data_IF_986526759089
#
_entry.id   IF_986526759089
#
_cell.length_a   1.000
_cell.length_b   1.000
_cell.length_c   1.000
_cell.angle_alpha   90.00
_cell.angle_beta   90.00
_cell.angle_gamma   90.00
#
_symmetry.space_group_name_H-M   'P 1'
#
loop_
_entity.id
_entity.type
_entity.pdbx_description
1 polymer ?
#
# COMPACT_ATOMS: atom_id res chain seq x y z
N UNK A 1 -28.31 -30.95 -88.56
CA UNK A 1 -26.81 -30.75 -88.26
C UNK A 1 -26.96 -31.56 -86.98
N UNK A 2 -26.15 -32.47 -86.82
CA UNK A 2 -25.12 -33.75 -85.66
C UNK A 2 -23.96 -33.05 -85.44
N UNK A 3 -23.48 -32.58 -84.49
CA UNK A 3 -22.05 -32.70 -84.09
C UNK A 3 -21.76 -34.10 -84.03
N UNK A 4 -20.37 -34.37 -83.84
CA UNK A 4 -19.50 -35.32 -84.00
C UNK A 4 -18.91 -35.67 -82.69
N UNK A 5 -18.85 -36.61 -81.99
CA UNK A 5 -18.18 -36.66 -80.30
C UNK A 5 -17.52 -35.84 -79.93
N UNK A 6 -16.35 -35.88 -81.19
CA UNK A 6 -15.28 -35.06 -80.42
C UNK A 6 -15.17 -33.28 -80.88
N UNK A 7 -16.39 -33.08 -81.75
CA UNK A 7 -16.81 -31.55 -81.15
C UNK A 7 -17.55 -31.11 -80.23
N UNK A 8 -18.25 -32.16 -79.60
CA UNK A 8 -19.07 -32.32 -78.59
C UNK A 8 -18.40 -32.20 -77.43
N UNK A 9 -17.45 -33.33 -77.37
CA UNK A 9 -15.81 -33.30 -76.06
C UNK A 9 -15.24 -32.03 -76.04
N UNK A 10 -15.02 -31.31 -76.76
CA UNK A 10 -14.06 -29.88 -77.14
C UNK A 10 -15.07 -29.30 -76.40
N UNK A 11 -16.54 -28.98 -76.74
CA UNK A 11 -17.38 -27.73 -76.25
C UNK A 11 -17.50 -27.86 -74.30
N UNK A 12 -17.78 -29.63 -74.04
CA UNK A 12 -17.60 -29.35 -72.69
C UNK A 12 -16.07 -29.08 -72.24
N UNK A 13 -14.97 -29.39 -72.70
CA UNK A 13 -13.70 -29.07 -71.93
C UNK A 13 -13.83 -27.39 -72.10
N UNK A 14 -14.00 -27.08 -72.89
CA UNK A 14 -13.99 -25.30 -73.38
C UNK A 14 -14.96 -25.04 -72.26
N UNK A 15 -16.19 -25.29 -72.15
CA UNK A 15 -17.05 -25.25 -70.71
C UNK A 15 -16.16 -25.04 -69.66
N UNK A 16 -16.17 -26.43 -69.10
CA UNK A 16 -14.85 -26.64 -67.61
C UNK A 16 -14.06 -25.89 -67.70
N UNK A 17 -13.24 -24.64 -68.72
CA UNK A 17 -12.01 -24.01 -68.46
C UNK A 17 -10.70 -25.15 -69.10
N UNK A 18 -10.80 -26.28 -69.20
CA UNK A 18 -9.73 -27.23 -69.91
C UNK A 18 -9.30 -26.61 -71.02
N UNK A 19 -7.99 -27.06 -71.06
CA UNK A 19 -7.62 -26.80 -72.68
C UNK A 19 -8.05 -27.75 -73.67
N UNK A 20 -8.53 -27.27 -74.50
CA UNK A 20 -8.54 -27.66 -76.24
C UNK A 20 -8.19 -28.90 -76.66
N UNK A 21 -6.61 -28.72 -76.43
CA UNK A 21 -6.33 -29.89 -76.91
C UNK A 21 -5.62 -31.01 -75.83
N UNK A 22 -6.03 -32.48 -75.75
CA UNK A 22 -5.83 -33.09 -74.72
C UNK A 22 -4.27 -34.09 -74.31
N UNK A 23 -3.25 -32.89 -75.54
CA UNK A 23 -1.85 -33.19 -75.20
C UNK A 23 -1.32 -32.23 -74.98
N UNK A 24 -1.87 -30.99 -74.62
CA UNK A 24 -1.33 -29.51 -73.62
C UNK A 24 -0.78 -30.33 -72.41
N UNK A 25 0.60 -30.01 -72.03
CA UNK A 25 0.77 -29.47 -70.97
C UNK A 25 0.82 -28.21 -70.39
N UNK A 26 -0.08 -27.81 -69.31
CA UNK A 26 0.20 -26.54 -68.79
C UNK A 26 1.59 -25.90 -68.14
N UNK A 27 2.21 -27.49 -67.22
CA UNK A 27 3.41 -27.37 -66.47
C UNK A 27 4.70 -27.52 -67.70
N UNK A 28 4.68 -27.23 -68.28
CA UNK A 28 6.01 -27.81 -69.34
C UNK A 28 7.26 -27.16 -68.21
N UNK A 29 8.35 -27.50 -68.26
CA UNK A 29 9.51 -26.72 -67.75
C UNK A 29 10.11 -25.49 -68.29
N UNK A 30 10.37 -24.58 -67.46
CA UNK A 30 11.18 -23.41 -67.71
C UNK A 30 12.61 -23.96 -68.91
N UNK A 31 12.35 -24.16 -69.65
CA UNK A 31 13.64 -24.10 -70.29
C UNK A 31 14.63 -23.22 -70.46
N UNK A 32 15.72 -22.86 -70.00
CA UNK A 32 16.82 -22.15 -69.93
C UNK A 32 17.51 -21.71 -71.09
N UNK A 33 17.44 -20.95 -71.90
CA UNK A 33 17.96 -20.86 -73.56
C UNK A 33 19.46 -19.89 -73.02
N UNK A 34 19.48 -18.95 -72.45
CA UNK A 34 20.56 -18.00 -72.60
C UNK A 34 21.06 -18.01 -71.16
N UNK A 35 20.47 -18.18 -70.01
CA UNK A 35 21.48 -18.16 -68.93
C UNK A 35 22.51 -19.01 -68.53
N UNK A 36 22.54 -20.14 -68.95
CA UNK A 36 23.36 -20.98 -69.28
C UNK A 36 24.77 -20.33 -69.78
N UNK A 37 24.79 -19.30 -70.70
CA UNK A 37 25.91 -18.85 -71.12
C UNK A 37 26.21 -17.74 -70.27
N UNK A 38 27.83 -17.63 -69.69
CA UNK A 38 27.83 -16.48 -68.97
C UNK A 38 28.76 -15.66 -69.45
N UNK A 39 28.23 -14.25 -69.31
CA UNK A 39 28.74 -13.22 -70.01
C UNK A 39 30.63 -12.92 -69.20
N UNK A 40 31.19 -13.02 -70.14
CA UNK A 40 32.70 -12.50 -69.33
C UNK A 40 32.86 -10.86 -69.42
N UNK A 41 31.97 -9.91 -69.93
CA UNK A 41 32.00 -8.75 -70.08
C UNK A 41 30.89 -8.17 -69.16
N UNK A 42 30.99 -6.72 -68.71
CA UNK A 42 29.66 -6.19 -68.37
C UNK A 42 28.92 -5.55 -69.67
N UNK A 43 27.16 -5.83 -69.77
CA UNK A 43 26.88 -5.15 -70.57
C UNK A 43 27.13 -4.10 -71.24
N UNK A 44 27.60 -3.08 -70.14
CA UNK A 44 28.05 -1.70 -70.89
C UNK A 44 29.36 -1.22 -70.39
N UNK A 45 30.37 -1.12 -71.53
CA UNK A 45 31.75 -0.07 -71.18
C UNK A 45 31.42 1.13 -71.06
N UNK A 46 30.82 1.82 -70.03
CA UNK A 46 30.81 3.31 -69.66
C UNK A 46 32.06 3.34 -68.40
N UNK A 47 32.48 4.71 -69.02
CA UNK A 47 33.98 4.54 -68.28
C UNK A 47 33.66 4.85 -66.65
N UNK A 48 34.01 4.67 -65.74
CA UNK A 48 33.98 4.96 -64.11
C UNK A 48 34.02 6.02 -64.07
N UNK A 49 32.97 7.19 -63.40
CA UNK A 49 33.38 8.91 -62.87
C UNK A 49 34.39 9.04 -61.88
N UNK A 50 34.58 9.84 -62.40
CA UNK A 50 35.72 10.85 -61.06
C UNK A 50 35.59 10.49 -59.50
N UNK A 51 34.10 10.87 -59.14
CA UNK A 51 33.66 10.81 -57.81
C UNK A 51 33.60 9.39 -57.20
N UNK A 52 33.96 8.25 -58.29
CA UNK A 52 33.94 6.63 -57.10
C UNK A 52 35.74 6.49 -56.78
N UNK A 53 36.29 7.52 -56.95
CA UNK A 53 37.51 6.85 -56.74
C UNK A 53 38.21 8.13 -56.19
N UNK A 54 37.48 9.71 -55.74
CA UNK A 54 38.04 10.88 -55.09
C UNK A 54 36.74 10.83 -53.53
N UNK A 55 37.11 11.74 -52.75
CA UNK A 55 36.48 11.68 -51.04
C UNK A 55 35.00 12.60 -51.60
N UNK A 56 34.14 12.06 -51.61
CA UNK A 56 32.71 12.46 -51.63
C UNK A 56 32.13 14.05 -51.42
N UNK A 57 31.93 14.92 -52.33
CA UNK A 57 31.87 16.45 -51.91
C UNK A 57 30.28 16.86 -51.09
N UNK A 58 29.80 15.48 -51.18
CA UNK A 58 28.74 16.03 -50.29
C UNK A 58 29.02 15.61 -48.92
N UNK A 59 29.85 14.78 -48.77
CA UNK A 59 30.20 14.63 -46.97
C UNK A 59 31.32 15.82 -46.80
N UNK A 60 31.86 16.72 -47.78
CA UNK A 60 32.70 17.46 -47.26
C UNK A 60 31.79 18.76 -47.02
N UNK A 61 30.60 18.81 -47.77
CA UNK A 61 29.34 20.67 -47.82
C UNK A 61 28.92 19.56 -46.06
N UNK A 62 28.35 18.39 -45.88
CA UNK A 62 27.99 18.20 -44.92
C UNK A 62 28.90 18.40 -43.35
N UNK A 63 30.23 18.08 -43.69
CA UNK A 63 31.20 18.58 -42.53
C UNK A 63 31.58 19.76 -42.54
N UNK A 64 31.53 20.68 -43.51
CA UNK A 64 31.12 22.42 -43.45
C UNK A 64 30.00 22.93 -43.02
N UNK A 65 29.28 22.36 -43.07
CA UNK A 65 27.82 22.79 -42.12
C UNK A 65 28.03 22.44 -40.92
N UNK A 66 28.71 21.08 -40.32
CA UNK A 66 28.99 20.88 -38.69
C UNK A 66 30.09 22.21 -38.32
N UNK A 67 30.86 22.18 -38.75
CA UNK A 67 31.64 22.89 -38.64
C UNK A 67 31.13 24.38 -38.22
N UNK A 68 30.68 25.08 -39.80
CA UNK A 68 30.15 26.42 -39.06
C UNK A 68 28.79 26.26 -37.73
N UNK A 69 27.93 25.21 -37.39
CA UNK A 69 27.18 25.07 -36.59
C UNK A 69 28.14 24.96 -35.21
N UNK A 70 29.41 24.43 -35.16
CA UNK A 70 29.87 24.13 -34.08
C UNK A 70 31.03 26.23 -33.81
N UNK A 71 31.46 26.80 -34.65
CA UNK A 71 31.80 27.82 -34.87
C UNK A 71 30.59 28.71 -33.85
N UNK A 72 29.08 28.63 -34.55
CA UNK A 72 28.26 29.50 -34.04
C UNK A 72 28.01 28.98 -32.60
N UNK A 73 28.48 27.56 -31.92
CA UNK A 73 28.20 27.22 -30.81
C UNK A 73 26.56 26.97 -30.66
N UNK A 74 25.84 26.47 -31.93
CA UNK A 74 24.78 25.27 -31.59
C UNK A 74 25.32 24.48 -31.52
N UNK A 75 26.40 23.41 -31.62
CA UNK A 75 26.84 22.42 -31.38
C UNK A 75 28.07 22.49 -30.62
N UNK A 76 27.93 21.58 -29.74
CA UNK A 76 28.59 21.45 -28.84
C UNK A 76 29.23 19.80 -28.70
N UNK A 77 30.87 19.98 -29.54
CA UNK A 77 31.58 18.75 -29.48
C UNK A 77 31.75 17.38 -28.58
N UNK A 78 32.03 17.99 -27.35
CA UNK A 78 31.86 17.63 -25.90
C UNK A 78 31.32 18.10 -24.82
N UNK A 79 29.95 16.89 -24.57
CA UNK A 79 29.13 17.35 -23.61
C UNK A 79 29.33 17.64 -22.32
N UNK A 80 29.82 18.58 -21.80
CA UNK A 80 30.29 19.09 -20.04
C UNK A 80 30.23 17.34 -19.24
N UNK A 81 31.17 16.73 -18.54
CA UNK A 81 30.49 15.88 -17.79
C UNK A 81 29.34 16.84 -16.36
N UNK A 82 28.61 16.56 -16.42
CA UNK A 82 27.78 17.25 -15.36
C UNK A 82 28.25 16.93 -13.84
N UNK A 83 29.04 17.50 -12.84
CA UNK A 83 29.13 17.35 -11.83
C UNK A 83 28.03 18.01 -10.92
N UNK A 84 26.93 16.96 -11.13
CA UNK A 84 25.91 17.14 -9.91
C UNK A 84 26.15 15.71 -9.00
N UNK A 85 26.15 15.52 -7.89
CA UNK A 85 26.35 14.53 -6.96
C UNK A 85 25.09 13.82 -7.26
N UNK A 86 25.19 12.58 -7.68
CA UNK A 86 24.20 11.65 -7.61
C UNK A 86 23.40 11.58 -6.12
N UNK A 87 23.46 12.24 -5.00
CA UNK A 87 22.63 12.39 -4.05
C UNK A 87 23.18 14.13 -3.32
N UNK A 88 22.37 14.13 -3.10
CA UNK A 88 21.91 15.95 -1.98
C UNK A 88 20.96 15.64 -0.98
N UNK A 89 21.38 16.81 -0.38
CA UNK A 89 20.72 16.51 1.17
C UNK A 89 19.31 17.44 0.77
N UNK A 90 18.41 16.77 0.82
CA UNK A 90 17.12 17.72 0.43
C UNK A 90 16.69 18.05 2.03
N UNK A 91 17.34 17.79 3.11
CA UNK A 91 16.73 18.72 4.52
C UNK A 91 17.88 20.01 4.88
N UNK A 92 18.96 20.05 4.42
CA UNK A 92 20.29 20.67 4.82
C UNK A 92 19.34 22.24 5.35
N UNK A 93 18.65 22.96 4.63
CA UNK A 93 18.11 23.98 4.71
C UNK A 93 16.91 24.35 4.99
N UNK A 94 16.25 22.74 5.52
CA UNK A 94 14.84 22.99 5.98
C UNK A 94 14.78 23.93 7.55
N UNK A 95 14.56 24.76 7.73
CA UNK A 95 13.98 25.06 9.09
C UNK A 95 13.46 24.34 9.98
N UNK A 96 13.93 23.84 10.97
CA UNK A 96 13.22 23.27 12.19
C UNK A 96 11.80 23.54 12.36
N UNK A 97 11.55 24.98 12.88
CA UNK A 97 10.73 26.01 12.76
C UNK A 97 9.96 26.33 11.78
N UNK A 98 9.78 26.00 10.11
CA UNK A 98 9.10 26.17 9.26
C UNK A 98 7.92 25.11 9.32
N UNK A 99 6.90 25.76 9.72
CA UNK A 99 5.83 25.25 10.31
C UNK A 99 4.98 25.42 9.13
N UNK A 100 5.31 24.56 7.97
CA UNK A 100 4.66 24.52 6.60
C UNK A 100 2.87 25.44 7.00
N UNK A 101 2.40 26.16 6.50
CA UNK A 101 1.34 26.98 6.80
C UNK A 101 0.23 26.05 6.70
N UNK A 102 0.18 24.94 6.04
CA UNK A 102 -1.14 23.49 6.10
C UNK A 102 -1.36 23.02 7.48
N UNK A 103 -0.38 23.31 7.99
CA UNK A 103 -0.45 22.35 9.51
C UNK A 103 -1.34 23.11 10.44
N UNK A 104 -1.56 24.42 10.65
CA UNK A 104 -3.03 24.49 11.85
C UNK A 104 -3.87 24.00 12.14
N UNK A 105 -4.19 22.72 11.99
CA UNK A 105 -5.22 22.13 12.05
C UNK A 105 -4.90 20.14 12.12
N UNK A 106 -3.57 20.05 11.64
CA UNK A 106 -3.41 18.55 11.30
C UNK A 106 -3.65 17.78 12.72
N UNK A 107 -4.20 16.93 12.61
CA UNK A 107 -4.10 15.80 13.70
C UNK A 107 -2.93 14.80 13.63
N UNK A 108 -1.83 15.04 14.33
CA UNK A 108 -0.97 13.66 14.03
C UNK A 108 -1.15 12.42 14.09
N UNK A 109 -0.50 11.85 13.37
CA UNK A 109 -1.27 10.50 13.69
C UNK A 109 -0.35 9.56 14.81
N UNK A 110 -1.38 8.70 15.61
CA UNK A 110 -0.97 8.32 16.97
C UNK A 110 0.19 7.73 16.76
N UNK A 111 1.27 7.44 17.23
CA UNK A 111 2.35 7.00 17.38
C UNK A 111 2.27 5.85 18.04
N UNK A 112 3.52 4.96 18.28
CA UNK A 112 3.67 3.61 18.36
C UNK A 112 3.36 3.56 19.95
N UNK A 113 2.90 2.71 21.02
CA UNK A 113 3.11 3.10 22.47
C UNK A 113 4.87 2.34 22.78
N UNK A 114 5.19 2.49 23.45
CA UNK A 114 6.88 2.30 23.31
C UNK A 114 6.60 1.12 24.15
N UNK A 115 7.73 -0.25 23.32
CA UNK A 115 7.73 -1.60 24.06
C UNK A 115 7.55 -1.92 25.80
N UNK A 116 6.83 -2.77 26.38
CA UNK A 116 6.75 -2.86 27.45
C UNK A 116 7.63 -4.18 27.92
N UNK A 117 7.47 -4.40 29.36
CA UNK A 117 8.32 -5.45 29.89
C UNK A 117 7.05 -6.97 29.27
N UNK A 118 6.03 -6.83 28.85
CA UNK A 118 5.00 -7.68 28.69
C UNK A 118 5.44 -8.39 27.19
N UNK A 119 6.29 -7.44 26.33
CA UNK A 119 6.98 -7.84 25.04
C UNK A 119 7.89 -8.43 25.35
N UNK A 120 8.88 -8.46 26.33
CA UNK A 120 10.11 -9.22 26.88
C UNK A 120 10.15 -10.69 26.42
N UNK A 121 11.28 -11.03 25.80
CA UNK A 121 11.65 -12.24 25.51
C UNK A 121 11.19 -13.36 27.03
N UNK A 122 11.77 -12.31 28.19
CA UNK A 122 11.78 -13.04 29.30
C UNK A 122 10.88 -11.65 30.23
N UNK A 123 9.51 -11.63 30.64
CA UNK A 123 9.34 -11.06 31.17
C UNK A 123 8.86 -11.61 32.61
N UNK A 124 8.92 -10.77 33.57
CA UNK A 124 8.81 -11.60 35.15
C UNK A 124 6.96 -12.35 35.17
N UNK A 125 7.12 -13.48 35.92
CA UNK A 125 6.15 -14.27 36.02
C UNK A 125 4.52 -13.29 36.36
N UNK A 126 4.66 -12.39 36.52
CA UNK A 126 3.56 -11.73 36.79
C UNK A 126 2.62 -11.26 35.28
N UNK A 127 3.39 -11.44 34.51
CA UNK A 127 2.89 -11.62 32.90
C UNK A 127 2.51 -12.47 32.43
N UNK A 128 2.79 -13.89 32.49
CA UNK A 128 2.66 -14.75 32.33
C UNK A 128 1.29 -14.80 33.11
N UNK A 129 0.22 -15.35 31.23
CA UNK A 129 -0.84 -15.43 31.93
C UNK A 129 -1.39 -17.35 32.40
N UNK A 130 -2.14 -17.37 33.33
CA UNK A 130 -2.59 -18.68 33.39
C UNK A 130 -3.51 -19.83 32.19
N UNK A 131 -3.19 -20.93 32.65
CA UNK A 131 -3.87 -21.74 31.75
C UNK A 131 -5.82 -21.00 31.48
N UNK A 132 -6.25 -20.80 32.35
CA UNK A 132 -7.47 -20.14 32.44
C UNK A 132 -7.80 -19.05 31.55
N UNK A 133 -7.06 -17.92 31.89
CA UNK A 133 -6.74 -16.60 31.10
C UNK A 133 -6.29 -17.10 29.83
N UNK A 134 -5.08 -17.93 28.92
CA UNK A 134 -5.03 -18.15 27.89
C UNK A 134 -6.22 -18.90 26.84
N UNK A 135 -7.07 -19.90 27.48
CA UNK A 135 -7.92 -20.09 27.10
C UNK A 135 -8.93 -18.73 26.94
N UNK A 136 -9.35 -18.16 27.89
CA UNK A 136 -9.94 -17.05 28.15
C UNK A 136 -9.65 -16.51 26.82
N UNK A 137 -8.68 -16.12 26.75
CA UNK A 137 -7.60 -14.83 25.46
C UNK A 137 -8.32 -15.62 24.24
N UNK A 138 -7.60 -17.04 24.13
CA UNK A 138 -8.44 -17.45 22.86
C UNK A 138 -9.51 -17.38 22.54
N UNK A 139 -10.69 -17.37 23.35
CA UNK A 139 -11.92 -17.28 23.22
C UNK A 139 -12.70 -15.78 22.81
N UNK A 140 -11.29 -14.84 23.20
CA UNK A 140 -12.24 -13.44 22.68
C UNK A 140 -11.76 -13.05 21.54
N UNK A 141 -12.64 -12.46 20.37
CA UNK A 141 -12.54 -11.92 19.37
C UNK A 141 -11.21 -11.20 19.03
N UNK A 142 -10.31 -11.43 18.04
CA UNK A 142 -9.23 -10.22 18.01
C UNK A 142 -9.10 -8.93 18.25
N UNK A 143 -10.06 -8.33 17.82
CA UNK A 143 -10.37 -6.97 17.78
C UNK A 143 -10.65 -6.61 19.35
N UNK A 144 -10.92 -7.26 20.27
CA UNK A 144 -11.40 -6.58 21.75
C UNK A 144 -10.13 -7.14 22.67
N UNK A 145 -9.16 -8.00 22.16
CA UNK A 145 -8.20 -7.68 22.91
C UNK A 145 -7.21 -6.87 23.24
N UNK A 146 -6.70 -7.43 24.55
CA UNK A 146 -6.11 -6.04 25.07
C UNK A 146 -4.18 -5.97 24.65
N UNK A 147 -4.44 -7.13 24.49
CA UNK A 147 -2.45 -7.91 23.80
C UNK A 147 -3.16 -8.69 22.06
N UNK A 148 -2.30 -8.39 21.70
CA UNK A 148 -2.66 -8.92 19.77
C UNK A 148 -1.40 -10.34 20.39
N UNK A 149 -0.50 -10.28 21.34
CA UNK A 149 0.11 -11.80 21.38
C UNK A 149 0.06 -12.28 23.13
N UNK A 150 0.39 -13.48 23.22
CA UNK A 150 -0.20 -14.02 24.35
C UNK A 150 1.88 -13.88 25.24
N UNK A 151 2.00 -13.32 26.20
CA UNK A 151 3.19 -13.29 26.66
C UNK A 151 3.98 -14.61 27.16
N UNK A 152 5.12 -14.72 26.82
CA UNK A 152 6.23 -16.30 26.84
C UNK A 152 6.96 -16.07 27.27
N UNK A 153 8.01 -16.24 28.03
CA UNK A 153 9.26 -16.87 28.72
C UNK A 153 9.75 -17.53 28.04
N UNK A 154 10.98 -16.87 27.58
CA UNK A 154 12.45 -18.24 27.36
C UNK A 154 13.51 -17.71 28.00
N UNK A 155 13.65 -18.80 28.05
CA UNK A 155 15.37 -19.10 28.78
C UNK A 155 16.41 -18.15 28.23
N UNK A 156 16.79 -17.80 26.81
CA UNK A 156 17.59 -17.18 25.77
C UNK A 156 17.43 -16.65 24.92
N UNK A 157 17.86 -15.85 24.64
CA UNK A 157 17.13 -15.12 23.01
C UNK A 157 17.53 -15.72 21.92
N UNK A 158 18.29 -17.18 21.88
CA UNK A 158 18.20 -17.91 21.02
C UNK A 158 17.53 -19.05 20.73
N UNK A 159 16.49 -18.75 21.81
CA UNK A 159 15.43 -19.97 21.63
C UNK A 159 14.07 -19.43 21.35
N UNK A 160 14.48 -17.57 21.11
CA UNK A 160 13.00 -16.97 20.57
C UNK A 160 12.54 -17.26 19.37
N UNK A 161 11.03 -17.78 19.16
CA UNK A 161 10.64 -17.84 17.65
C UNK A 161 10.45 -17.00 17.04
N UNK A 162 10.42 -16.92 15.68
CA UNK A 162 10.06 -15.58 14.49
C UNK A 162 8.37 -15.49 15.20
N UNK A 163 8.15 -14.20 15.15
CA UNK A 163 6.97 -13.79 15.37
C UNK A 163 5.56 -13.95 14.26
N UNK A 164 4.89 -15.01 14.42
CA UNK A 164 4.12 -15.59 13.31
C UNK A 164 3.35 -14.09 12.33
N UNK A 165 3.00 -12.91 13.72
CA UNK A 165 1.89 -12.02 13.43
C UNK A 165 2.40 -10.94 13.04
N UNK A 166 4.00 -11.13 12.78
CA UNK A 166 4.58 -9.41 12.52
C UNK A 166 4.40 -8.80 11.33
N UNK A 167 4.35 -9.30 10.44
CA UNK A 167 3.50 -8.78 8.96
C UNK A 167 1.78 -8.32 9.37
N UNK A 168 1.35 -9.31 9.71
CA UNK A 168 -0.15 -9.13 10.54
C UNK A 168 -0.47 -7.55 10.63
N UNK A 169 0.54 -7.74 12.14
CA UNK A 169 0.62 -6.17 12.53
C UNK A 169 0.82 -4.84 12.21
N UNK A 170 2.07 -5.07 11.28
CA UNK A 170 2.46 -3.69 10.50
C UNK A 170 1.81 -3.48 9.76
N UNK A 171 1.01 -4.09 9.08
CA UNK A 171 -0.10 -4.04 7.85
C UNK A 171 -1.24 -3.34 8.48
N UNK A 172 -1.88 -3.94 9.49
CA UNK A 172 -3.05 -3.26 10.12
C UNK A 172 -2.38 -1.98 10.82
N UNK A 173 -1.07 -2.18 11.18
CA UNK A 173 -1.00 -0.11 11.51
C UNK A 173 -0.64 0.82 10.30
N UNK A 174 -0.31 0.14 9.20
CA UNK A 174 -0.25 0.67 7.75
C UNK A 174 -2.20 1.26 7.55
N UNK A 175 -3.23 0.21 7.54
CA UNK A 175 -4.51 0.40 7.11
C UNK A 175 -4.74 1.68 8.30
N UNK A 176 -4.53 1.37 9.30
CA UNK A 176 -4.85 2.41 10.85
C UNK A 176 -4.51 4.07 10.61
N UNK A 177 -3.33 4.45 9.50
CA UNK A 177 -2.54 5.40 9.39
C UNK A 177 -3.24 6.01 8.39
N UNK A 178 -4.05 5.03 7.61
CA UNK A 178 -4.57 5.60 5.82
C UNK A 178 -5.98 5.40 6.03
N UNK A 179 -6.54 4.66 6.89
CA UNK A 179 -7.91 4.74 6.86
C UNK A 179 -8.86 5.24 7.39
N UNK A 180 -8.09 5.30 8.98
CA UNK A 180 -9.17 5.43 9.96
C UNK A 180 -9.52 6.81 10.42
N UNK A 181 -10.63 7.62 10.36
CA UNK A 181 -10.42 8.92 10.77
C UNK A 181 -9.98 8.86 12.48
N UNK A 182 -9.08 10.46 12.42
CA UNK A 182 -8.44 10.91 13.15
C UNK A 182 -9.19 12.16 14.21
N UNK A 183 -9.13 11.99 14.92
CA UNK A 183 -10.27 13.23 16.13
C UNK A 183 -9.30 13.67 17.27
N UNK A 184 -8.94 14.53 17.79
CA UNK A 184 -8.35 15.51 18.82
C UNK A 184 -9.61 14.98 20.08
N UNK A 185 -9.18 13.83 20.85
CA UNK A 185 -9.92 13.82 22.08
C UNK A 185 -9.22 14.69 23.57
N UNK A 186 -9.98 15.35 24.08
CA UNK A 186 -9.77 15.92 25.32
C UNK A 186 -9.88 14.98 26.48
N UNK A 187 -9.13 14.57 26.69
CA UNK A 187 -9.05 13.74 28.09
C UNK A 187 -8.77 14.70 29.53
N UNK A 188 -9.93 14.78 29.93
CA UNK A 188 -9.53 15.23 31.48
C UNK A 188 -9.15 14.61 32.44
N UNK A 189 -7.81 14.87 32.88
CA UNK A 189 -6.60 14.00 34.49
C UNK A 189 -7.66 15.02 35.21
N UNK A 190 -8.29 14.64 35.70
CA UNK A 190 -9.08 14.93 37.06
C UNK A 190 -8.88 13.77 38.02
N UNK A 191 -8.10 14.79 39.50
CA UNK A 191 -8.40 13.38 40.47
C UNK A 191 -9.53 12.63 40.77
N UNK A 192 -9.91 11.70 41.66
CA UNK A 192 -11.58 11.40 41.36
C UNK A 192 -12.03 11.93 42.79
N UNK A 193 -11.28 11.94 43.90
CA UNK A 193 -11.48 13.35 44.45
C UNK A 193 -12.30 14.36 44.27
N UNK A 194 -11.49 14.95 42.96
CA UNK A 194 -11.85 16.44 42.77
C UNK A 194 -13.64 16.05 42.39
N UNK A 195 -13.67 15.29 41.93
CA UNK A 195 -15.29 15.21 41.85
C UNK A 195 -16.18 14.61 42.95
N UNK A 196 -15.69 14.87 44.16
CA UNK A 196 -16.92 15.16 45.36
C UNK A 196 -16.42 16.64 45.65
N UNK A 197 -18.02 17.11 45.90
CA UNK A 197 -17.66 18.31 47.07
C UNK A 197 -17.47 18.37 47.77
N UNK A 198 -16.61 19.77 48.29
CA UNK A 198 -16.09 19.94 49.49
C UNK A 198 -17.45 20.50 50.60
N UNK A 199 -18.17 18.53 51.28
CA UNK A 199 -18.45 19.29 52.35
C UNK A 199 -17.88 19.15 54.29
N UNK A 200 -18.35 19.83 54.65
CA UNK A 200 -18.16 20.13 56.50
C UNK A 200 -17.98 18.53 56.59
N UNK A 201 -16.85 18.29 57.59
CA UNK A 201 -17.11 17.02 58.39
C UNK A 201 -18.14 16.77 59.00
N UNK A 202 -18.79 15.20 59.36
CA UNK A 202 -19.75 15.17 59.84
C UNK A 202 -19.83 15.28 61.39
N UNK A 203 -18.57 15.46 61.85
CA UNK A 203 -18.16 15.62 63.44
C UNK A 203 -18.23 17.17 63.91
N UNK A 204 -18.37 17.94 62.67
CA UNK A 204 -18.23 19.71 63.09
C UNK A 204 -19.84 20.19 63.11
N UNK A 205 -20.77 19.00 62.48
CA UNK A 205 -22.22 19.21 62.77
C UNK A 205 -22.78 18.61 64.35
N UNK A 206 -22.27 18.15 64.91
CA UNK A 206 -22.73 17.74 66.29
C UNK A 206 -23.31 18.31 67.28
N UNK A 207 -24.63 18.58 68.13
CA UNK A 207 -25.11 16.97 68.19
C UNK A 207 -25.87 16.48 67.18
N UNK A 208 -25.71 14.92 66.71
CA UNK A 208 -26.65 14.40 65.92
C UNK A 208 -27.39 12.97 66.63
N UNK A 209 -28.04 12.26 66.40
CA UNK A 209 -28.07 10.86 66.75
C UNK A 209 -27.40 10.09 66.38
N UNK A 210 -26.58 9.39 67.17
CA UNK A 210 -25.38 8.33 66.63
C UNK A 210 -26.05 6.99 66.66
N UNK A 211 -26.51 5.98 67.92
CA UNK A 211 -26.89 5.05 68.29
C UNK A 211 -28.55 4.40 68.63
N UNK A 212 -29.27 4.39 68.57
CA UNK A 212 -30.03 3.58 69.03
C UNK A 212 -30.42 3.19 70.14
N UNK A 213 -31.19 4.11 71.14
CA UNK A 213 -30.74 4.21 72.62
C UNK A 213 -32.36 3.86 73.24
N UNK A 214 -33.72 3.68 72.49
CA UNK A 214 -34.37 3.10 72.74
C UNK A 214 -35.24 1.90 72.16
N UNK A 215 -36.46 1.27 72.23
CA UNK A 215 -36.66 -0.07 71.56
C UNK A 215 -37.90 -0.22 71.87
N UNK A 216 -39.32 0.24 71.16
CA UNK A 216 -40.55 -0.06 71.91
C UNK A 216 -41.20 -0.54 71.56
N UNK A 217 -41.07 -2.68 72.31
CA UNK A 217 -42.03 -3.44 71.78
C UNK A 217 -43.42 -3.60 72.48
N UNK A 218 -44.15 -4.21 71.37
CA UNK A 218 -45.50 -3.77 71.96
C UNK A 218 -46.42 -4.19 70.53
N UNK A 219 -46.31 -3.41 69.57
CA UNK A 219 -46.81 -3.61 68.36
C UNK A 219 -46.69 -5.31 67.41
N UNK A 220 -47.93 -5.49 66.80
CA UNK A 220 -48.18 -7.23 66.23
C UNK A 220 -47.93 -7.16 65.18
N UNK A 221 -47.72 -5.48 64.37
CA UNK A 221 -47.41 -5.39 62.72
C UNK A 221 -46.92 -3.91 62.63
N UNK A 222 -46.23 -3.73 61.35
CA UNK A 222 -45.71 -2.59 61.51
C UNK A 222 -46.27 -1.23 61.74
N UNK A 223 -45.54 -0.42 62.62
CA UNK A 223 -46.06 1.15 63.11
C UNK A 223 -45.28 1.72 61.49
N UNK A 224 -46.47 2.67 61.16
CA UNK A 224 -46.68 3.14 59.80
C UNK A 224 -46.46 5.05 60.15
N UNK A 225 -46.79 5.18 61.23
CA UNK A 225 -46.91 6.67 61.93
C UNK A 225 -46.06 7.04 62.69
N UNK A 226 -45.83 8.03 63.40
CA UNK A 226 -45.39 7.78 64.54
C UNK A 226 -45.47 9.71 65.27
N UNK A 227 -46.04 9.84 66.24
CA UNK A 227 -46.00 11.78 66.61
C UNK A 227 -45.46 11.90 68.08
N UNK A 228 -44.74 12.70 67.89
CA UNK A 228 -43.87 13.27 69.58
C UNK A 228 -44.85 14.24 69.98
N UNK A 229 -45.87 14.27 71.26
CA UNK A 229 -45.99 15.73 71.77
C UNK A 229 -44.99 16.93 72.01
N UNK A 230 -45.67 18.05 71.84
CA UNK A 230 -44.99 18.92 72.31
C UNK A 230 -43.69 18.91 73.41
N UNK A 231 -44.67 18.30 74.79
CA UNK A 231 -43.68 18.58 75.76
C UNK A 231 -42.47 17.03 75.76
N UNK A 232 -42.35 16.37 74.49
CA UNK A 232 -41.47 15.22 74.53
C UNK A 232 -41.45 14.41 75.41
N UNK A 233 -42.17 13.95 76.49
CA UNK A 233 -42.38 12.93 77.17
C UNK A 233 -43.50 11.66 76.72
N UNK A 234 -44.19 11.77 75.69
CA UNK A 234 -45.19 11.02 74.99
C UNK A 234 -45.03 10.87 73.75
N UNK A 235 -45.10 9.73 73.38
CA UNK A 235 -44.78 9.43 71.90
C UNK A 235 -45.26 8.35 71.63
N UNK A 236 -46.66 8.59 70.45
CA UNK A 236 -47.73 7.91 69.85
C UNK A 236 -47.12 6.98 68.60
N UNK A 237 -47.40 5.83 68.44
CA UNK A 237 -46.79 4.80 67.21
C UNK A 237 -48.04 4.53 67.27
#
# INVERSE_FOLDING_TARGET
IKLTDEQVDLVHRLQKGQFGDVHFNPYEPAIDFFTHEVMIHPVTNRPADKRSFIPSLIEKEKVSKLVHAIKMGWIKPRKPKEDTPTYYDLWAHEDPNSILGRHKMHVPAPKMKLPGHEESYNPPPEYLLSEEEKLAWEQQEPAERRLNFVPQQYRCLRAVPGYPRFIHERFERCLDLYLCPRQRKMRVNVDPEDLIPKLPKPRDLQPFPTTQALVYRGHSSLVRCLSVSPSGQWLAS
#
